data_IF_211220695714
#
_entry.id   IF_211220695714
#
_cell.length_a   1.000
_cell.length_b   1.000
_cell.length_c   1.000
_cell.angle_alpha   90.00
_cell.angle_beta   90.00
_cell.angle_gamma   90.00
#
_symmetry.space_group_name_H-M   'P 1'
#
loop_
_entity.id
_entity.type
_entity.pdbx_description
1 polymer ?
#
# COMPACT_ATOMS: atom_id res chain seq x y z
N UNK A 1 -14.04 90.11 -32.30
CA UNK A 1 -13.20 89.51 -32.24
C UNK A 1 -12.81 88.02 -31.61
N UNK A 2 -12.70 87.02 -32.32
CA UNK A 2 -12.61 85.85 -31.89
C UNK A 2 -11.72 85.30 -32.19
N UNK A 3 -11.02 85.29 -31.08
CA UNK A 3 -9.51 84.63 -31.00
C UNK A 3 -9.59 83.41 -30.66
N UNK A 4 -8.80 82.03 -32.09
CA UNK A 4 -9.25 80.47 -32.15
C UNK A 4 -8.16 79.86 -31.34
N UNK A 5 -8.05 78.89 -30.64
CA UNK A 5 -7.15 78.54 -29.97
C UNK A 5 -5.80 77.49 -30.73
N UNK A 6 -4.49 77.40 -30.90
CA UNK A 6 -4.13 76.80 -31.94
C UNK A 6 -3.89 75.25 -31.22
N UNK A 7 -3.94 74.59 -32.23
CA UNK A 7 -3.20 72.99 -32.30
C UNK A 7 -2.07 72.53 -32.12
N UNK A 8 -1.40 72.48 -30.80
CA UNK A 8 0.00 71.63 -31.04
C UNK A 8 -0.23 70.56 -31.44
N UNK A 9 0.81 69.60 -31.82
CA UNK A 9 0.75 68.21 -32.67
C UNK A 9 1.65 67.52 -31.47
N UNK A 10 1.09 66.56 -30.96
CA UNK A 10 1.84 65.22 -30.01
C UNK A 10 2.64 64.77 -30.94
N UNK A 11 3.96 64.81 -31.08
CA UNK A 11 4.34 63.71 -31.17
C UNK A 11 4.56 62.23 -30.59
N UNK A 12 4.27 61.14 -30.83
CA UNK A 12 4.22 60.55 -30.01
C UNK A 12 5.65 59.61 -30.22
N UNK A 13 6.38 59.74 -29.61
CA UNK A 13 8.03 58.96 -29.62
C UNK A 13 7.60 57.54 -29.00
N UNK A 14 7.41 56.34 -30.06
CA UNK A 14 7.35 55.02 -30.50
C UNK A 14 8.83 54.63 -29.73
N UNK A 15 9.19 53.81 -28.12
CA UNK A 15 10.18 53.30 -28.22
C UNK A 15 9.83 52.14 -28.71
N UNK A 16 10.65 51.35 -29.15
CA UNK A 16 10.62 49.67 -29.29
C UNK A 16 12.00 49.24 -28.82
N UNK A 17 11.44 48.98 -27.54
CA UNK A 17 12.17 47.89 -26.88
C UNK A 17 12.41 46.43 -27.72
N UNK A 18 13.51 46.18 -28.85
CA UNK A 18 13.93 44.98 -28.96
C UNK A 18 14.40 44.13 -27.66
N UNK A 19 13.52 43.20 -27.60
CA UNK A 19 13.67 42.47 -26.75
C UNK A 19 14.84 41.22 -27.46
N UNK A 20 16.03 41.43 -27.47
CA UNK A 20 16.77 39.96 -27.77
C UNK A 20 16.56 38.91 -27.28
N UNK A 21 15.48 37.80 -27.73
CA UNK A 21 15.20 36.59 -27.19
C UNK A 21 16.66 35.82 -26.88
N UNK A 22 17.70 35.66 -26.04
CA UNK A 22 18.70 34.76 -25.97
C UNK A 22 17.86 33.26 -26.06
N UNK A 23 17.37 33.11 -27.10
CA UNK A 23 17.54 31.45 -27.97
C UNK A 23 18.25 30.58 -27.06
N UNK A 24 18.66 30.39 -25.74
CA UNK A 24 19.53 29.33 -25.70
C UNK A 24 18.87 28.24 -26.21
N UNK A 25 20.59 27.52 -26.94
CA UNK A 25 19.46 26.37 -27.63
C UNK A 25 19.87 24.96 -26.61
N UNK A 26 18.47 24.82 -26.31
CA UNK A 26 17.94 23.79 -25.61
C UNK A 26 18.89 22.62 -25.62
N UNK A 27 19.79 22.65 -25.08
CA UNK A 27 20.96 20.76 -24.99
C UNK A 27 20.06 19.65 -25.68
N UNK A 28 20.20 18.86 -26.49
CA UNK A 28 19.68 17.89 -26.87
C UNK A 28 19.08 16.84 -25.82
N UNK A 29 18.41 16.52 -25.78
CA UNK A 29 17.55 15.88 -24.31
C UNK A 29 17.88 14.42 -24.15
N UNK A 30 18.68 14.14 -23.59
CA UNK A 30 19.55 12.29 -23.84
C UNK A 30 18.32 11.60 -24.05
N UNK A 31 18.75 10.53 -24.88
CA UNK A 31 17.72 9.49 -25.22
C UNK A 31 17.00 9.11 -24.04
N UNK A 32 16.00 8.57 -24.07
CA UNK A 32 14.97 8.11 -22.87
C UNK A 32 15.58 7.05 -23.32
N UNK A 33 15.99 6.43 -21.71
CA UNK A 33 16.12 4.60 -21.24
C UNK A 33 15.20 4.14 -21.07
N UNK A 34 14.77 2.88 -21.23
CA UNK A 34 13.86 2.16 -21.40
C UNK A 34 14.28 1.11 -19.76
N UNK A 35 13.78 1.42 -19.07
CA UNK A 35 13.83 0.68 -17.83
C UNK A 35 12.32 0.18 -17.00
N UNK A 36 11.88 -0.85 -16.50
CA UNK A 36 12.71 -2.14 -16.98
C UNK A 36 12.27 -2.60 -18.50
N UNK A 37 13.07 -3.75 -18.71
CA UNK A 37 12.71 -4.14 -20.16
C UNK A 37 12.19 -5.63 -19.64
N UNK A 38 10.99 -6.24 -19.62
CA UNK A 38 11.04 -7.45 -19.64
C UNK A 38 10.78 -7.87 -20.52
N UNK A 39 11.17 -9.23 -20.80
CA UNK A 39 11.36 -10.21 -22.12
C UNK A 39 10.42 -11.94 -21.76
N UNK A 40 10.37 -11.94 -23.44
CA UNK A 40 8.90 -13.13 -23.17
C UNK A 40 9.59 -13.84 -22.26
N UNK A 41 10.96 -14.58 -22.11
CA UNK A 41 11.73 -15.89 -21.53
C UNK A 41 11.57 -15.36 -19.71
N UNK A 42 11.00 -14.17 -19.78
CA UNK A 42 11.06 -13.63 -17.96
C UNK A 42 12.10 -12.86 -17.60
N UNK A 43 13.72 -13.15 -18.73
CA UNK A 43 14.40 -12.67 -18.32
C UNK A 43 14.29 -10.81 -18.07
N UNK A 44 14.98 -10.11 -17.60
CA UNK A 44 14.63 -8.60 -17.41
C UNK A 44 16.14 -8.09 -17.47
N UNK A 45 15.94 -7.10 -18.41
CA UNK A 45 17.27 -5.63 -18.64
C UNK A 45 16.64 -4.74 -17.86
N UNK A 46 17.69 -4.12 -16.74
CA UNK A 46 17.59 -2.84 -16.02
C UNK A 46 18.70 -2.02 -16.55
N UNK A 47 17.83 -0.62 -16.25
CA UNK A 47 19.24 0.18 -17.35
C UNK A 47 18.95 1.18 -16.39
N UNK A 48 20.19 2.13 -16.21
CA UNK A 48 20.21 3.63 -15.07
C UNK A 48 21.41 4.06 -15.65
N UNK A 49 20.95 5.60 -16.18
CA UNK A 49 21.89 6.71 -16.16
C UNK A 49 22.40 7.30 -15.16
N UNK A 50 23.81 6.92 -14.75
CA UNK A 50 24.53 7.56 -13.97
C UNK A 50 25.82 7.76 -14.68
N UNK A 51 26.33 8.76 -14.95
CA UNK A 51 27.40 8.62 -15.55
C UNK A 51 28.55 8.79 -15.03
N UNK A 52 28.59 10.43 -13.67
CA UNK A 52 29.12 9.86 -12.49
C UNK A 52 29.62 9.41 -11.78
N UNK A 53 28.64 7.82 -11.46
CA UNK A 53 28.97 7.13 -10.75
C UNK A 53 30.13 6.05 -10.81
N UNK A 54 30.74 5.78 -9.61
CA UNK A 54 31.65 5.14 -9.47
C UNK A 54 31.11 3.09 -9.82
N UNK A 55 29.98 2.96 -9.00
CA UNK A 55 29.55 2.02 -8.65
C UNK A 55 27.48 1.75 -8.58
N UNK A 56 27.03 1.20 -9.38
CA UNK A 56 25.67 0.83 -9.47
C UNK A 56 25.43 -0.91 -9.35
N UNK A 57 24.23 -1.39 -8.63
CA UNK A 57 24.23 -2.28 -8.22
C UNK A 57 22.53 -2.24 -8.57
N UNK A 58 22.02 -3.21 -9.14
CA UNK A 58 20.42 -3.75 -8.79
C UNK A 58 19.68 -4.25 -7.55
N UNK A 59 18.81 -4.30 -6.98
CA UNK A 59 18.38 -4.44 -5.61
C UNK A 59 17.65 -4.97 -5.66
N UNK A 60 16.46 -5.95 -5.32
CA UNK A 60 15.23 -6.40 -5.94
C UNK A 60 15.14 -7.77 -5.60
N UNK A 61 13.98 -8.20 -4.33
CA UNK A 61 12.74 -9.05 -3.72
C UNK A 61 13.16 -10.24 -4.76
N UNK A 62 13.35 -10.49 -5.67
CA UNK A 62 13.89 -11.54 -6.97
C UNK A 62 15.32 -12.15 -6.61
N UNK A 63 15.84 -11.57 -6.32
CA UNK A 63 17.81 -11.29 -6.11
C UNK A 63 17.79 -12.06 -4.78
N UNK A 64 18.66 -12.17 -4.91
CA UNK A 64 19.53 -13.65 -3.47
C UNK A 64 20.36 -12.27 -3.01
N UNK A 65 21.09 -11.32 -3.85
CA UNK A 65 21.74 -10.68 -3.26
C UNK A 65 21.75 -9.48 -4.58
N UNK A 66 22.52 -8.24 -4.36
CA UNK A 66 22.42 -6.74 -5.51
C UNK A 66 23.52 -7.85 -6.42
N UNK A 67 23.13 -6.98 -7.68
CA UNK A 67 23.87 -7.73 -8.71
C UNK A 67 24.50 -6.47 -9.49
N UNK A 68 25.70 -6.34 -9.64
CA UNK A 68 26.33 -5.44 -9.94
C UNK A 68 25.98 -4.81 -11.32
N UNK A 69 25.70 -3.75 -11.52
CA UNK A 69 25.44 -3.34 -13.16
C UNK A 69 26.76 -2.90 -13.99
N UNK A 70 26.55 -3.18 -15.06
CA UNK A 70 27.97 -2.97 -16.23
C UNK A 70 28.01 -1.31 -17.00
N UNK A 71 28.89 -0.24 -16.73
CA UNK A 71 28.78 0.23 -17.36
C UNK A 71 29.01 1.23 -18.78
N UNK A 72 28.31 1.64 -19.99
CA UNK A 72 28.47 2.02 -21.10
C UNK A 72 28.89 3.07 -21.11
N UNK A 73 29.94 3.50 -22.71
CA UNK A 73 30.28 4.72 -22.75
C UNK A 73 29.82 5.83 -22.84
N UNK A 74 28.37 5.75 -22.98
CA UNK A 74 27.23 6.78 -22.69
C UNK A 74 26.95 7.19 -21.19
N UNK A 75 27.48 6.21 -20.51
CA UNK A 75 27.26 6.55 -18.81
C UNK A 75 26.23 5.47 -18.80
N UNK A 76 25.40 4.92 -19.26
CA UNK A 76 24.36 4.03 -18.67
C UNK A 76 24.76 2.47 -18.63
N UNK A 77 24.27 2.47 -17.44
CA UNK A 77 24.69 1.31 -16.59
C UNK A 77 23.58 -0.15 -16.71
N UNK A 78 23.67 -1.26 -16.76
CA UNK A 78 23.16 -1.99 -17.84
C UNK A 78 23.05 -3.49 -16.61
N UNK A 79 22.40 -4.67 -16.41
CA UNK A 79 22.36 -5.47 -15.70
C UNK A 79 21.02 -6.57 -16.86
N UNK A 80 20.95 -7.55 -16.81
CA UNK A 80 20.48 -8.56 -17.09
C UNK A 80 19.93 -9.69 -16.32
N UNK A 81 19.10 -9.70 -15.55
CA UNK A 81 18.50 -10.84 -14.64
C UNK A 81 17.65 -12.03 -15.31
N UNK A 82 17.61 -13.13 -14.38
CA UNK A 82 16.19 -14.10 -14.49
C UNK A 82 16.82 -15.44 -15.44
N UNK A 83 15.78 -16.45 -15.65
CA UNK A 83 14.62 -16.00 -15.37
C UNK A 83 13.89 -15.73 -14.34
N UNK A 84 12.93 -14.51 -14.13
CA UNK A 84 12.30 -14.61 -12.74
C UNK A 84 10.92 -15.10 -13.22
N UNK A 85 10.76 -15.29 -11.26
CA UNK A 85 9.39 -15.66 -11.32
C UNK A 85 8.03 -14.60 -11.13
N UNK A 86 6.95 -15.32 -11.91
CA UNK A 86 6.02 -14.07 -12.08
C UNK A 86 5.30 -13.96 -11.12
N UNK A 87 5.31 -12.33 -10.99
CA UNK A 87 5.12 -11.69 -9.50
C UNK A 87 5.16 -9.89 -9.97
N UNK A 88 4.54 -9.36 -9.00
CA UNK A 88 4.76 -7.71 -8.93
C UNK A 88 5.84 -7.56 -7.68
N UNK A 89 7.23 -7.23 -8.15
CA UNK A 89 8.51 -6.99 -6.88
C UNK A 89 8.74 -5.32 -7.29
N UNK A 90 8.98 -5.08 -5.82
CA UNK A 90 9.53 -4.29 -5.38
C UNK A 90 11.33 -4.25 -5.94
N UNK A 91 11.96 -3.25 -6.58
CA UNK A 91 13.57 -3.51 -6.36
C UNK A 91 14.10 -1.67 -6.67
N UNK A 92 15.18 -1.27 -6.70
CA UNK A 92 15.95 0.29 -6.95
C UNK A 92 16.98 -0.27 -7.23
N UNK A 93 17.82 0.88 -7.58
CA UNK A 93 19.40 0.88 -7.91
C UNK A 93 20.17 1.59 -6.33
N UNK A 94 21.22 0.95 -6.31
CA UNK A 94 22.21 1.40 -5.26
C UNK A 94 23.35 2.53 -6.28
N UNK A 95 23.38 3.36 -6.20
CA UNK A 95 24.18 4.35 -6.64
C UNK A 95 25.33 4.57 -6.17
N UNK A 96 26.56 4.63 -5.51
CA UNK A 96 27.48 4.45 -4.59
C UNK A 96 27.09 4.72 -3.25
N UNK A 97 26.44 3.67 -2.92
CA UNK A 97 25.54 3.25 -1.54
C UNK A 97 24.47 3.58 -1.71
N UNK A 98 23.69 4.43 -2.35
CA UNK A 98 22.46 5.50 -2.09
C UNK A 98 21.41 4.69 -2.56
N UNK A 99 20.45 3.91 -2.18
CA UNK A 99 19.17 3.51 -2.98
C UNK A 99 18.63 4.55 -3.74
N UNK A 100 18.00 4.62 -5.00
CA UNK A 100 17.36 5.00 -6.08
C UNK A 100 16.05 3.79 -6.52
N UNK A 101 15.08 5.35 -6.68
CA UNK A 101 13.99 4.29 -8.12
C UNK A 101 14.55 4.65 -9.14
N UNK A 102 14.05 3.30 -10.02
CA UNK A 102 14.08 3.42 -11.15
C UNK A 102 13.57 5.36 -12.05
N UNK A 103 14.55 5.79 -12.63
CA UNK A 103 13.88 7.19 -13.49
C UNK A 103 12.88 6.82 -14.80
N UNK A 104 13.45 5.74 -15.34
CA UNK A 104 12.84 5.33 -16.07
C UNK A 104 11.39 4.84 -16.18
N UNK A 105 11.07 4.30 -15.07
CA UNK A 105 9.98 3.43 -14.22
C UNK A 105 9.19 4.18 -13.78
N UNK A 106 7.97 5.13 -13.74
CA UNK A 106 7.03 5.65 -13.40
C UNK A 106 6.16 4.86 -12.27
N UNK A 107 6.01 3.22 -12.13
CA UNK A 107 5.65 2.66 -11.52
C UNK A 107 6.42 2.39 -9.95
N UNK A 108 5.73 3.31 -8.96
CA UNK A 108 6.95 4.08 -8.06
C UNK A 108 6.40 2.91 -6.80
N UNK A 109 6.78 2.24 -5.81
CA UNK A 109 6.80 1.71 -4.22
C UNK A 109 6.32 2.73 -3.63
N UNK A 110 5.28 3.02 -2.76
CA UNK A 110 5.14 3.94 -1.83
C UNK A 110 5.24 3.61 -0.83
N UNK A 111 6.24 4.30 0.30
CA UNK A 111 6.90 3.97 1.18
C UNK A 111 8.09 5.59 2.16
N UNK A 112 7.28 5.98 2.86
CA UNK A 112 8.13 6.82 3.63
C UNK A 112 9.60 6.76 3.52
N UNK A 113 10.23 5.53 3.58
CA UNK A 113 11.48 5.88 4.12
C UNK A 113 12.79 5.15 3.07
N UNK A 114 12.03 4.23 2.08
CA UNK A 114 13.25 4.24 1.08
C UNK A 114 12.40 4.48 -0.66
N UNK A 115 12.95 4.39 -1.29
CA UNK A 115 12.84 4.91 -2.62
C UNK A 115 12.75 3.73 -3.24
N UNK A 116 11.68 3.05 -3.93
CA UNK A 116 11.89 2.03 -4.88
C UNK A 116 10.89 2.10 -6.32
N UNK A 117 10.87 1.25 -7.33
CA UNK A 117 9.87 1.06 -8.24
C UNK A 117 9.40 -0.51 -8.51
N UNK A 118 8.62 -0.53 -9.45
CA UNK A 118 7.75 -1.51 -8.81
C UNK A 118 7.88 -2.53 -10.72
N UNK A 119 8.21 -3.56 -10.38
CA UNK A 119 8.44 -4.62 -11.86
C UNK A 119 7.28 -5.51 -11.94
N UNK A 120 6.32 -5.74 -12.98
CA UNK A 120 5.91 -6.82 -12.95
C UNK A 120 6.20 -7.96 -14.21
N UNK A 121 6.01 -9.33 -13.69
CA UNK A 121 6.67 -10.06 -14.00
C UNK A 121 5.74 -11.07 -14.53
N UNK A 122 5.26 -11.21 -15.80
CA UNK A 122 3.91 -11.57 -16.09
C UNK A 122 3.86 -13.48 -16.44
N UNK A 123 2.76 -13.82 -15.71
CA UNK A 123 3.17 -15.42 -16.00
C UNK A 123 2.47 -15.80 -17.23
N UNK A 124 2.31 -17.54 -17.13
CA UNK A 124 1.33 -17.26 -18.35
C UNK A 124 0.18 -17.67 -18.81
N UNK A 125 -0.47 -17.21 -17.74
CA UNK A 125 -1.60 -17.02 -17.41
C UNK A 125 -2.21 -15.54 -16.65
N UNK A 126 -2.95 -14.79 -16.47
CA UNK A 126 -3.15 -13.13 -16.12
C UNK A 126 -3.44 -13.86 -14.64
N UNK A 127 -2.40 -13.28 -13.59
CA UNK A 127 -2.69 -13.09 -12.07
C UNK A 127 -4.09 -12.03 -11.73
N UNK A 128 -4.98 -13.20 -10.06
CA UNK A 128 -5.48 -12.08 -9.61
C UNK A 128 -5.30 -10.67 -9.49
N UNK A 129 -3.87 -10.39 -9.15
CA UNK A 129 -3.25 -8.98 -9.18
C UNK A 129 -3.23 -8.30 -10.26
N UNK A 130 -3.15 -8.60 -11.36
CA UNK A 130 -3.14 -8.29 -12.73
C UNK A 130 -4.24 -7.33 -13.48
N UNK A 131 -4.42 -6.22 -14.39
CA UNK A 131 -5.54 -5.60 -14.53
C UNK A 131 -5.57 -6.70 -16.08
N UNK A 132 -7.30 -6.89 -15.52
CA UNK A 132 -7.91 -7.98 -16.49
C UNK A 132 -8.82 -6.99 -17.35
N UNK A 133 -9.57 -7.72 -18.57
CA UNK A 133 -10.73 -7.35 -19.05
C UNK A 133 -12.14 -7.58 -18.17
N UNK A 134 -11.72 -6.81 -17.31
CA UNK A 134 -13.21 -6.90 -16.18
C UNK A 134 -13.86 -5.33 -16.07
N UNK A 135 -14.97 -5.56 -15.60
CA UNK A 135 -15.32 -3.93 -14.44
C UNK A 135 -14.40 -3.37 -13.47
N UNK A 136 -14.25 -2.19 -13.37
CA UNK A 136 -13.45 -1.77 -12.37
C UNK A 136 -13.79 -1.19 -11.55
N UNK A 137 -13.34 -1.15 -10.52
CA UNK A 137 -13.97 0.26 -9.39
C UNK A 137 -13.33 1.31 -9.50
N UNK A 138 -13.35 2.31 -8.19
CA UNK A 138 -12.79 3.37 -7.98
C UNK A 138 -11.83 3.65 -7.17
N UNK A 139 -10.92 4.31 -7.54
CA UNK A 139 -9.77 4.77 -6.32
C UNK A 139 -10.04 6.37 -6.14
N UNK A 140 -10.59 6.70 -4.29
CA UNK A 140 -10.45 7.71 -4.09
C UNK A 140 -9.68 8.23 -3.17
N UNK A 141 -8.60 9.44 -3.39
CA UNK A 141 -7.59 9.69 -2.00
C UNK A 141 -8.78 10.82 -1.57
N UNK A 142 -8.77 11.09 -0.42
CA UNK A 142 -9.75 11.43 0.55
C UNK A 142 -8.12 12.23 1.75
N UNK A 143 -8.96 13.04 2.86
CA UNK A 143 -8.44 13.78 3.19
C UNK A 143 -9.77 13.88 4.43
N UNK A 144 -8.85 13.48 5.95
CA UNK A 144 -10.33 13.84 7.12
C UNK A 144 -8.85 14.46 8.20
N UNK A 145 -10.31 15.11 8.86
CA UNK A 145 -9.35 15.74 10.10
C UNK A 145 -9.66 14.76 11.45
N UNK A 146 -8.08 14.69 11.69
CA UNK A 146 -8.27 13.52 13.11
C UNK A 146 -8.25 14.12 14.19
N UNK A 147 -9.18 13.92 15.38
CA UNK A 147 -9.30 14.16 16.11
C UNK A 147 -8.07 13.58 17.63
N UNK A 148 -8.12 12.32 17.15
CA UNK A 148 -7.08 12.01 18.01
C UNK A 148 -5.51 12.73 17.87
N UNK A 149 -5.33 12.61 16.64
CA UNK A 149 -3.48 12.97 16.08
C UNK A 149 -3.87 14.67 16.40
N UNK A 150 -5.16 15.48 16.17
CA UNK A 150 -5.44 17.01 16.30
C UNK A 150 -4.76 17.42 14.81
N UNK A 151 -4.48 16.58 13.86
CA UNK A 151 -4.39 17.07 12.02
C UNK A 151 -5.07 16.11 11.04
N UNK A 152 -4.90 17.01 9.80
CA UNK A 152 -4.80 16.69 8.81
C UNK A 152 -4.72 14.95 8.28
N UNK A 153 -5.48 13.96 7.55
CA UNK A 153 -4.91 12.91 7.47
C UNK A 153 -4.99 12.48 6.20
N UNK A 154 -4.43 11.91 5.10
CA UNK A 154 -5.12 10.58 3.85
C UNK A 154 -5.19 9.47 4.63
N UNK A 155 -6.27 9.23 3.60
CA UNK A 155 -6.80 7.64 3.11
C UNK A 155 -7.10 7.50 1.70
N UNK A 156 -7.12 5.93 1.46
CA UNK A 156 -7.32 6.22 -0.08
C UNK A 156 -9.21 5.00 0.20
N UNK A 157 -9.71 4.99 -0.66
CA UNK A 157 -10.73 4.59 -0.53
C UNK A 157 -10.97 3.88 -2.04
N UNK A 158 -11.48 2.67 -1.92
CA UNK A 158 -11.74 1.66 -2.93
C UNK A 158 -13.61 1.55 -2.99
N UNK A 159 -14.41 1.86 -4.39
CA UNK A 159 -14.93 1.57 -4.48
C UNK A 159 -15.11 0.56 -5.39
N UNK A 160 -16.78 -0.43 -5.32
CA UNK A 160 -16.54 -1.74 -6.29
C UNK A 160 -17.27 -1.34 -7.55
N UNK A 161 -16.95 -1.96 -8.37
CA UNK A 161 -17.60 -1.97 -9.94
C UNK A 161 -19.12 -1.79 -9.92
N UNK A 162 -19.42 -0.41 -10.49
CA UNK A 162 -21.51 -0.09 -10.46
C UNK A 162 -21.67 0.56 -9.28
N UNK A 163 -20.66 0.90 -8.19
CA UNK A 163 -20.70 2.01 -7.08
C UNK A 163 -21.48 3.32 -7.76
N UNK A 164 -21.35 3.55 -8.20
CA UNK A 164 -21.61 5.93 -8.54
C UNK A 164 -23.15 5.35 -9.45
N UNK A 165 -23.15 4.34 -10.33
CA UNK A 165 -24.21 4.43 -10.98
C UNK A 165 -25.85 3.52 -9.98
N UNK A 166 -25.39 2.63 -9.02
CA UNK A 166 -26.30 2.06 -8.03
C UNK A 166 -26.59 3.60 -6.63
N UNK A 167 -27.58 2.50 -6.13
CA UNK A 167 -28.10 3.00 -4.81
C UNK A 167 -27.63 2.15 -3.51
N UNK A 168 -27.08 1.05 -3.75
CA UNK A 168 -27.01 -0.26 -2.68
C UNK A 168 -25.59 0.74 -1.97
N UNK A 169 -25.97 -0.05 -0.72
CA UNK A 169 -25.39 -0.39 0.52
C UNK A 169 -23.93 -1.39 0.08
N UNK A 170 -22.23 -1.50 1.26
CA UNK A 170 -21.89 -2.11 0.61
C UNK A 170 -21.15 -2.34 1.78
N UNK A 171 -20.83 -3.91 2.39
CA UNK A 171 -19.75 -4.08 3.49
C UNK A 171 -17.96 -3.56 3.48
N UNK A 172 -18.08 -3.16 4.40
CA UNK A 172 -16.60 -2.32 4.83
C UNK A 172 -15.33 -3.14 5.05
N UNK A 173 -14.35 -3.07 4.34
CA UNK A 173 -12.76 -3.85 4.74
C UNK A 173 -11.82 -2.48 4.66
N UNK A 174 -11.34 -2.54 6.46
CA UNK A 174 -10.43 -1.16 6.75
C UNK A 174 -8.96 -2.48 6.62
N UNK A 175 -7.75 -1.85 5.82
CA UNK A 175 -7.32 -2.72 4.99
C UNK A 175 -5.48 -1.83 5.19
N UNK A 176 -4.89 -2.44 6.17
CA UNK A 176 -3.98 -1.02 6.69
C UNK A 176 -2.77 -1.89 6.37
N UNK A 177 -1.90 -0.75 5.83
CA UNK A 177 -0.40 -1.21 5.43
C UNK A 177 1.00 -1.22 6.38
N UNK A 178 1.98 -2.08 5.99
CA UNK A 178 3.22 -2.23 7.17
C UNK A 178 3.98 -0.83 7.70
N UNK A 179 5.01 -1.11 8.06
CA UNK A 179 6.02 -0.32 8.66
C UNK A 179 6.28 0.40 7.73
N UNK A 180 6.47 1.71 7.93
CA UNK A 180 7.08 2.98 6.74
C UNK A 180 6.11 2.73 5.44
N UNK A 181 4.98 2.16 5.02
CA UNK A 181 4.32 1.72 4.44
C UNK A 181 2.92 3.25 4.22
N UNK A 182 2.82 3.75 2.72
CA UNK A 182 1.57 4.54 2.93
C UNK A 182 0.45 4.16 2.75
N UNK A 183 -0.67 4.90 2.96
CA UNK A 183 -2.32 4.24 2.33
C UNK A 183 -2.14 4.52 0.88
N UNK A 184 -1.29 4.48 -0.16
CA UNK A 184 -1.40 4.00 -1.45
C UNK A 184 -0.73 2.50 -1.78
N UNK A 185 0.11 1.85 -0.79
CA UNK A 185 1.06 0.39 -0.40
C UNK A 185 -0.09 -0.19 -1.19
N UNK A 186 -1.19 -0.55 -0.63
CA UNK A 186 -2.08 -1.56 -0.73
C UNK A 186 -2.66 -1.73 -2.14
N UNK A 187 -2.89 -0.51 -2.71
CA UNK A 187 -3.49 -0.21 -4.17
C UNK A 187 -1.84 -0.44 -5.32
N UNK A 188 -1.07 0.30 -4.96
CA UNK A 188 0.32 0.25 -5.74
C UNK A 188 0.80 -1.18 -5.48
N UNK A 189 1.40 -1.48 -4.53
CA UNK A 189 2.30 -3.06 -4.40
C UNK A 189 1.54 -4.16 -4.22
N UNK A 190 0.52 -3.74 -3.51
CA UNK A 190 -0.73 -4.90 -2.79
C UNK A 190 -1.72 -5.32 -4.00
N UNK A 191 -2.08 -4.28 -5.14
CA UNK A 191 -3.03 -4.19 -5.72
C UNK A 191 -4.44 -5.05 -5.57
N UNK A 192 -4.65 -4.31 -4.28
CA UNK A 192 -6.24 -4.92 -3.72
C UNK A 192 -7.17 -4.74 -4.44
N UNK A 193 -7.19 -3.22 -5.31
CA UNK A 193 -8.29 -2.83 -5.99
C UNK A 193 -8.45 -3.83 -7.82
N UNK A 194 -7.31 -4.07 -8.06
CA UNK A 194 -7.33 -5.28 -8.98
C UNK A 194 -7.84 -6.69 -8.43
N UNK A 195 -7.04 -7.29 -7.54
CA UNK A 195 -7.63 -8.33 -6.95
C UNK A 195 -9.09 -8.97 -6.63
N UNK A 196 -9.74 -7.75 -5.73
CA UNK A 196 -11.17 -7.37 -5.81
C UNK A 196 -12.09 -7.63 -7.00
N UNK A 197 -11.49 -6.30 -8.00
CA UNK A 197 -12.44 -6.32 -9.05
C UNK A 197 -12.47 -7.68 -10.27
N UNK A 198 -11.44 -8.40 -9.92
CA UNK A 198 -11.10 -9.79 -10.55
C UNK A 198 -11.97 -11.10 -9.83
N UNK A 199 -12.34 -10.94 -8.52
CA UNK A 199 -12.60 -11.52 -7.52
C UNK A 199 -14.58 -11.40 -7.70
N UNK A 200 -14.43 -10.26 -7.74
CA UNK A 200 -15.98 -10.07 -7.99
C UNK A 200 -16.71 -10.27 -9.25
N UNK A 201 -15.59 -10.01 -10.57
CA UNK A 201 -16.32 -10.89 -12.14
C UNK A 201 -16.08 -12.27 -11.72
N UNK A 202 -15.30 -13.02 -11.12
CA UNK A 202 -15.39 -14.46 -10.81
C UNK A 202 -16.60 -14.86 -9.73
N UNK A 203 -17.41 -13.78 -9.54
CA UNK A 203 -18.44 -14.01 -8.58
C UNK A 203 -17.63 -15.18 -6.95
N UNK A 204 -16.33 -14.71 -7.11
CA UNK A 204 -15.71 -15.39 -5.61
C UNK A 204 -16.03 -14.79 -4.45
N UNK A 205 -16.02 -12.80 -4.55
CA UNK A 205 -16.09 -12.57 -3.99
C UNK A 205 -17.48 -10.99 -3.42
N UNK A 206 -17.81 -10.89 -2.21
CA UNK A 206 -18.82 -10.14 -2.09
C UNK A 206 -18.30 -8.58 -2.72
N UNK A 207 -19.24 -7.76 -3.71
CA UNK A 207 -18.69 -6.56 -4.16
C UNK A 207 -18.27 -5.55 -2.60
N UNK A 208 -17.54 -5.11 -2.34
CA UNK A 208 -16.95 -4.21 -0.76
C UNK A 208 -16.12 -3.19 -1.11
N UNK A 209 -16.20 -2.49 -0.14
CA UNK A 209 -15.69 -0.92 -0.27
C UNK A 209 -14.39 -1.87 0.78
N UNK A 210 -13.31 -0.96 0.19
CA UNK A 210 -11.99 -1.01 0.83
C UNK A 210 -11.20 0.39 1.07
N UNK A 211 -11.17 0.92 2.70
CA UNK A 211 -10.63 1.72 3.04
C UNK A 211 -9.14 1.60 3.48
N UNK A 212 -7.98 2.54 3.27
CA UNK A 212 -6.43 2.22 3.62
C UNK A 212 -6.25 3.21 3.88
N UNK A 213 -5.94 3.48 4.93
CA UNK A 213 -5.58 4.46 5.73
C UNK A 213 -4.19 4.95 5.83
N UNK A 214 -3.75 5.87 6.38
CA UNK A 214 -2.13 5.64 6.37
C UNK A 214 -2.07 5.43 7.72
N UNK A 215 -1.58 4.12 8.22
CA UNK A 215 -1.45 3.49 9.33
C UNK A 215 -0.38 3.88 10.16
N UNK A 216 0.59 5.14 10.07
CA UNK A 216 1.76 5.42 10.96
C UNK A 216 0.96 6.55 11.98
N UNK A 217 0.66 6.41 13.08
CA UNK A 217 0.20 7.39 13.84
C UNK A 217 1.24 8.19 15.13
N UNK A 218 2.71 8.09 14.85
CA UNK A 218 3.77 9.08 15.48
C UNK A 218 4.55 9.44 14.08
N UNK A 219 5.12 10.31 14.46
CA UNK A 219 6.44 10.80 14.31
C UNK A 219 7.54 10.39 14.98
N UNK A 220 8.24 9.93 14.76
CA UNK A 220 9.56 8.84 15.28
C UNK A 220 9.99 7.73 15.26
N UNK A 221 10.59 6.95 16.21
CA UNK A 221 11.04 5.97 15.95
C UNK A 221 10.07 4.84 17.19
N UNK A 222 9.53 3.66 16.41
CA UNK A 222 8.70 2.75 16.90
C UNK A 222 9.25 2.34 18.17
N UNK A 223 9.05 2.47 19.71
CA UNK A 223 9.30 1.89 20.82
C UNK A 223 9.93 0.54 20.28
N UNK A 224 10.75 -0.10 21.14
CA UNK A 224 11.71 -1.26 20.96
C UNK A 224 10.85 -2.91 21.58
N UNK A 225 10.00 -2.71 22.34
CA UNK A 225 9.31 -3.07 22.97
C UNK A 225 7.72 -3.46 22.68
N UNK A 226 6.98 -4.92 22.60
CA UNK A 226 5.92 -5.43 22.40
C UNK A 226 4.59 -4.43 22.83
N UNK A 227 4.61 -4.13 24.41
CA UNK A 227 4.02 -3.46 24.55
C UNK A 227 3.61 -2.19 24.84
N UNK A 228 5.22 -1.29 24.63
CA UNK A 228 5.03 -0.22 23.91
C UNK A 228 4.19 0.12 22.34
N UNK A 229 4.64 -1.05 21.43
CA UNK A 229 3.99 -1.35 20.55
C UNK A 229 2.50 -1.38 20.18
N UNK A 230 1.91 -1.73 21.57
CA UNK A 230 0.65 -1.89 21.81
C UNK A 230 0.11 -1.06 22.29
N UNK A 231 0.48 0.28 23.07
CA UNK A 231 0.19 1.37 23.34
C UNK A 231 -0.34 2.36 21.98
N UNK A 232 1.34 2.21 20.59
CA UNK A 232 0.59 2.37 19.68
C UNK A 232 -0.26 1.96 18.88
N UNK A 233 -0.54 1.12 18.94
CA UNK A 233 -1.93 0.00 18.43
C UNK A 233 -2.92 1.06 18.76
N UNK A 234 -2.87 0.99 20.38
CA UNK A 234 -4.94 1.80 20.89
C UNK A 234 -5.06 3.13 20.32
N UNK A 235 -3.84 4.09 19.91
CA UNK A 235 -4.04 5.12 19.24
C UNK A 235 -4.72 4.86 18.01
N UNK A 236 -3.93 4.13 17.01
CA UNK A 236 -4.26 3.55 16.24
C UNK A 236 -5.94 3.11 15.95
N UNK A 237 -6.32 2.16 17.35
CA UNK A 237 -7.70 1.87 17.33
C UNK A 237 -8.50 2.65 17.55
N UNK A 238 -8.21 4.06 18.62
CA UNK A 238 -8.88 5.38 18.78
C UNK A 238 -8.95 5.79 17.30
N UNK A 239 -8.28 5.78 16.68
CA UNK A 239 -8.04 6.25 15.23
C UNK A 239 -9.58 6.03 14.43
N UNK A 240 -9.46 4.49 14.44
CA UNK A 240 -9.73 3.76 13.10
C UNK A 240 -11.55 3.58 13.94
N UNK A 241 -11.68 4.16 14.85
CA UNK A 241 -13.03 4.08 15.41
C UNK A 241 -13.76 5.55 15.62
N UNK A 242 -13.27 6.22 16.28
CA UNK A 242 -13.17 7.48 16.67
C UNK A 242 -13.17 8.30 14.96
N UNK A 243 -12.55 8.19 14.16
CA UNK A 243 -12.20 8.70 13.07
C UNK A 243 -12.88 8.30 11.48
N UNK A 244 -12.20 7.66 11.09
CA UNK A 244 -12.14 7.32 9.83
C UNK A 244 -13.75 6.27 9.71
N UNK A 245 -14.25 5.47 10.94
CA UNK A 245 -15.48 4.84 10.53
C UNK A 245 -16.67 5.77 10.58
N UNK A 246 -16.40 6.97 11.43
CA UNK A 246 -17.25 7.80 11.28
C UNK A 246 -17.46 8.83 10.05
N UNK A 247 -16.09 8.97 9.24
CA UNK A 247 -15.81 9.36 8.12
C UNK A 247 -16.39 8.53 6.90
N UNK A 248 -16.39 7.73 6.70
CA UNK A 248 -16.58 6.42 5.84
C UNK A 248 -18.33 6.28 6.25
N UNK A 249 -18.79 6.34 7.42
CA UNK A 249 -20.19 6.28 7.26
C UNK A 249 -21.30 7.02 6.82
N UNK A 250 -20.23 8.52 7.06
CA UNK A 250 -20.87 9.92 6.07
C UNK A 250 -20.71 10.31 5.37
N UNK A 251 -19.63 9.42 4.00
CA UNK A 251 -19.30 9.97 3.15
C UNK A 251 -19.63 9.20 2.07
N UNK A 252 -19.82 7.21 2.54
CA UNK A 252 -19.95 6.50 1.40
C UNK A 252 -20.90 5.43 2.02
N UNK A 253 -21.87 4.91 0.68
CA UNK A 253 -23.47 3.91 0.97
C UNK A 253 -22.34 3.03 1.77
N UNK A 254 -22.34 2.41 2.78
CA UNK A 254 -21.87 1.36 3.85
C UNK A 254 -22.97 0.72 4.28
N UNK A 255 -23.18 -0.35 4.85
CA UNK A 255 -23.55 -1.03 5.69
C UNK A 255 -23.06 -1.09 7.09
N UNK A 256 -23.49 -0.30 7.84
CA UNK A 256 -23.50 0.52 9.32
C UNK A 256 -23.46 -0.20 10.57
N UNK A 257 -22.94 -1.72 10.11
CA UNK A 257 -23.28 -2.71 11.28
C UNK A 257 -21.57 -3.69 11.34
N UNK A 258 -21.20 -3.92 12.55
CA UNK A 258 -20.11 -4.86 12.90
C UNK A 258 -20.08 -6.36 11.89
N UNK A 259 -21.36 -6.78 11.60
CA UNK A 259 -21.50 -8.33 10.85
C UNK A 259 -20.75 -7.77 9.22
N UNK A 260 -20.86 -6.90 8.71
CA UNK A 260 -20.53 -5.88 7.49
C UNK A 260 -19.27 -5.00 7.46
N UNK A 261 -18.39 -5.28 8.44
CA UNK A 261 -17.56 -4.38 8.80
C UNK A 261 -16.37 -5.36 9.31
N UNK A 262 -15.12 -5.37 8.29
CA UNK A 262 -14.00 -6.20 8.71
C UNK A 262 -12.69 -5.03 8.80
N UNK A 263 -11.36 -5.56 9.26
CA UNK A 263 -9.96 -5.18 9.39
C UNK A 263 -9.20 -6.00 9.40
N UNK A 264 -8.27 -5.45 8.02
CA UNK A 264 -6.99 -6.93 7.94
C UNK A 264 -5.79 -5.87 7.68
N UNK A 265 -5.08 -6.55 7.69
CA UNK A 265 -3.58 -6.00 7.62
C UNK A 265 -1.97 -6.52 7.46
N UNK A 266 -1.13 -5.85 6.99
CA UNK A 266 0.43 -6.24 6.97
C UNK A 266 0.93 -5.75 7.84
N UNK A 267 2.10 -6.79 8.49
CA UNK A 267 3.05 -5.99 9.39
C UNK A 267 2.59 -5.37 10.42
N UNK A 268 2.95 -4.41 10.97
CA UNK A 268 2.75 -3.15 11.38
C UNK A 268 0.90 -3.03 11.26
N UNK A 269 0.57 -2.98 10.14
CA UNK A 269 -0.79 -2.93 9.98
C UNK A 269 -1.73 -4.48 10.25
N UNK A 270 -1.02 -5.62 10.55
CA UNK A 270 -2.00 -7.08 11.24
C UNK A 270 -1.80 -6.73 12.49
N UNK A 271 -0.75 -6.13 13.41
CA UNK A 271 -0.90 -5.98 14.94
C UNK A 271 -1.76 -5.03 15.07
N UNK A 272 -1.85 -3.87 13.92
CA UNK A 272 -2.72 -3.26 14.77
C UNK A 272 -4.50 -3.31 13.93
N UNK A 273 -4.79 -4.04 13.55
CA UNK A 273 -5.94 -4.52 13.08
C UNK A 273 -6.25 -5.75 13.95
N UNK A 274 -5.14 -6.78 14.29
CA UNK A 274 -5.69 -7.43 15.64
C UNK A 274 -6.08 -7.09 16.96
N UNK A 275 -5.36 -5.67 17.24
CA UNK A 275 -5.70 -5.28 18.62
C UNK A 275 -6.53 -4.04 18.14
N UNK A 276 -6.66 -3.77 17.14
CA UNK A 276 -8.31 -3.10 17.04
C UNK A 276 -9.59 -3.76 16.62
N UNK A 277 -9.48 -4.98 16.73
CA UNK A 277 -10.59 -5.50 16.24
C UNK A 277 -10.90 -6.63 18.15
N UNK A 278 -9.95 -6.52 18.65
CA UNK A 278 -10.23 -7.09 19.73
C UNK A 278 -10.81 -6.00 21.13
N UNK A 279 -10.25 -5.03 20.93
CA UNK A 279 -10.63 -4.08 21.55
C UNK A 279 -11.95 -2.97 21.09
N UNK A 280 -12.67 -3.85 20.32
CA UNK A 280 -13.75 -3.49 19.64
C UNK A 280 -14.51 -4.29 19.10
N UNK A 281 -15.05 -5.74 19.51
CA UNK A 281 -15.46 -6.97 18.94
C UNK A 281 -17.31 -6.06 18.50
N UNK A 282 -17.48 -5.11 19.17
CA UNK A 282 -18.85 -4.69 18.71
C UNK A 282 -19.00 -3.97 17.35
N UNK A 283 -17.41 -3.88 16.90
CA UNK A 283 -17.29 -2.86 15.90
C UNK A 283 -16.78 -3.89 14.33
N UNK A 284 -16.11 -4.52 14.80
CA UNK A 284 -15.68 -5.34 13.93
C UNK A 284 -16.14 -7.27 14.08
N UNK A 285 -15.95 -7.90 12.99
CA UNK A 285 -16.69 -9.35 13.18
C UNK A 285 -15.88 -10.13 12.22
N UNK A 286 -14.88 -9.83 11.56
CA UNK A 286 -14.00 -10.07 10.63
C UNK A 286 -12.20 -9.48 10.87
N UNK A 287 -11.73 -10.46 10.82
CA UNK A 287 -10.09 -10.24 11.16
C UNK A 287 -9.25 -10.67 10.37
N UNK A 288 -8.24 -10.15 9.91
CA UNK A 288 -7.30 -10.66 8.99
C UNK A 288 -5.75 -9.69 9.32
N UNK A 289 -4.92 -11.13 9.44
CA UNK A 289 -3.44 -10.73 9.76
C UNK A 289 -2.56 -11.53 9.11
N UNK A 290 -1.70 -10.29 8.67
CA UNK A 290 -0.98 -10.79 7.32
C UNK A 290 0.47 -10.65 7.68
N UNK A 291 1.46 -11.74 8.20
CA UNK A 291 2.53 -11.87 8.35
C UNK A 291 2.53 -10.67 10.04
N UNK A 292 1.93 -11.11 10.95
CA UNK A 292 1.85 -10.22 12.04
C UNK A 292 1.31 -11.44 13.04
N UNK A 293 1.52 -10.81 14.66
CA UNK A 293 0.82 -10.99 15.79
C UNK A 293 0.79 -10.32 16.79
N UNK A 294 -0.20 -11.01 18.00
CA UNK A 294 -0.20 -10.25 19.41
C UNK A 294 0.81 -11.33 20.59
N UNK A 295 1.85 -10.65 21.42
CA UNK A 295 2.23 -11.44 21.94
C UNK A 295 1.52 -11.68 23.07
N UNK A 296 1.61 -13.20 23.64
CA UNK A 296 0.43 -13.60 25.27
C UNK A 296 0.86 -12.63 26.18
N UNK A 297 1.84 -11.66 26.34
CA UNK A 297 1.49 -10.88 26.98
C UNK A 297 0.78 -9.43 26.99
N UNK A 298 0.64 -9.23 25.32
CA UNK A 298 0.07 -8.23 25.26
C UNK A 298 -1.24 -8.65 25.16
N UNK A 299 -1.97 -9.81 24.85
CA UNK A 299 -3.26 -10.24 24.79
C UNK A 299 -3.74 -10.40 26.50
N UNK A 300 -2.72 -10.79 27.03
CA UNK A 300 -3.12 -11.27 28.66
C UNK A 300 -2.98 -9.33 29.31
N UNK A 301 -2.56 -8.61 28.99
CA UNK A 301 -2.50 -7.14 29.83
C UNK A 301 -3.78 -6.92 28.76
N UNK A 302 -3.96 -7.10 27.32
CA UNK A 302 -5.49 -6.09 27.17
C UNK A 302 -6.61 -7.00 26.71
N UNK A 303 -6.61 -8.08 27.02
CA UNK A 303 -7.75 -8.93 26.12
C UNK A 303 -7.85 -10.36 26.79
N UNK A 304 -7.70 -10.21 28.31
CA UNK A 304 -7.76 -11.00 29.31
C UNK A 304 -9.47 -12.05 29.63
N UNK A 305 -10.46 -11.16 29.07
CA UNK A 305 -11.64 -11.44 29.08
C UNK A 305 -12.30 -12.34 27.69
N UNK A 306 -11.67 -11.87 27.01
CA UNK A 306 -11.92 -12.71 25.60
C UNK A 306 -11.67 -14.02 25.54
N UNK A 307 -9.89 -14.48 26.26
CA UNK A 307 -9.32 -15.20 26.54
C UNK A 307 -9.83 -16.50 27.69
N UNK A 308 -10.31 -15.46 28.69
CA UNK A 308 -11.24 -15.98 29.59
C UNK A 308 -12.89 -16.92 29.57
N UNK A 309 -13.46 -16.01 27.94
CA UNK A 309 -14.72 -16.30 28.02
C UNK A 309 -14.86 -16.78 26.65
N UNK A 310 -13.80 -17.98 25.89
CA UNK A 310 -13.64 -18.02 24.50
C UNK A 310 -14.87 -18.13 23.86
N UNK A 311 -16.09 -19.02 23.91
CA UNK A 311 -17.14 -19.03 23.53
C UNK A 311 -17.94 -17.73 23.17
N UNK A 312 -17.53 -16.71 23.97
CA UNK A 312 -18.36 -15.29 23.52
C UNK A 312 -17.99 -14.95 22.92
N UNK A 313 -16.33 -15.18 22.77
CA UNK A 313 -15.32 -14.36 22.33
C UNK A 313 -15.51 -15.10 20.63
N UNK A 314 -16.05 -16.34 20.19
CA UNK A 314 -16.12 -17.12 19.17
C UNK A 314 -17.27 -17.08 18.46
N UNK A 315 -18.69 -16.68 19.49
CA UNK A 315 -19.72 -16.34 19.17
C UNK A 315 -19.56 -14.80 18.43
N UNK A 316 -19.13 -14.02 18.91
CA UNK A 316 -18.59 -12.75 18.09
C UNK A 316 -17.93 -12.59 16.91
N UNK A 317 -16.57 -12.94 16.65
CA UNK A 317 -15.81 -13.07 15.54
C UNK A 317 -15.95 -14.20 14.74
N UNK A 318 -16.17 -13.91 13.60
CA UNK A 318 -16.97 -14.45 12.19
C UNK A 318 -15.46 -15.55 11.44
N UNK A 319 -14.69 -14.45 11.22
CA UNK A 319 -13.21 -14.51 10.98
C UNK A 319 -12.12 -14.34 11.32
N UNK A 320 -11.25 -15.05 12.04
CA UNK A 320 -9.82 -14.58 12.53
C UNK A 320 -8.97 -15.57 11.72
N UNK A 321 -8.83 -14.75 10.67
CA UNK A 321 -7.45 -15.37 9.70
C UNK A 321 -6.19 -14.61 9.91
N UNK A 322 -4.79 -16.08 10.18
CA UNK A 322 -3.72 -15.35 10.60
C UNK A 322 -3.06 -15.90 9.36
N UNK A 323 -1.75 -15.24 8.28
CA UNK A 323 -0.98 -15.86 7.51
C UNK A 323 0.33 -15.61 7.64
N UNK A 324 1.61 -16.37 7.67
CA UNK A 324 2.90 -16.63 7.25
C UNK A 324 3.58 -17.05 7.01
N UNK A 325 4.43 -16.27 6.03
CA UNK A 325 5.74 -16.96 5.61
C UNK A 325 6.63 -18.26 6.06
N UNK A 326 7.08 -19.04 5.82
CA UNK A 326 8.24 -19.55 6.73
C UNK A 326 9.43 -18.94 6.94
N UNK A 327 9.86 -18.51 5.93
CA UNK A 327 11.21 -17.31 5.94
C UNK A 327 10.72 -15.84 6.18
N UNK A 328 9.59 -15.90 6.72
CA UNK A 328 9.05 -14.67 7.59
C UNK A 328 9.99 -14.73 8.97
N UNK A 329 10.73 -13.31 9.00
CA UNK A 329 11.63 -12.86 10.48
C UNK A 329 10.92 -13.20 11.63
N UNK A 330 9.08 -13.06 11.01
CA UNK A 330 8.36 -13.03 12.49
C UNK A 330 7.33 -14.31 12.65
N UNK A 331 7.90 -15.21 11.65
CA UNK A 331 7.54 -16.67 11.26
C UNK A 331 7.28 -17.26 13.15
N UNK A 332 8.46 -17.16 14.45
CA UNK A 332 8.48 -17.63 15.55
C UNK A 332 7.42 -17.27 16.17
N UNK A 333 7.59 -16.02 16.45
CA UNK A 333 6.38 -14.87 17.15
C UNK A 333 4.81 -15.69 16.51
N UNK A 334 4.32 -15.46 15.42
CA UNK A 334 3.30 -15.58 14.88
C UNK A 334 3.00 -16.98 14.88
N UNK A 335 3.90 -18.19 14.76
CA UNK A 335 3.13 -19.35 15.46
C UNK A 335 2.88 -19.48 16.83
N UNK A 336 3.81 -18.87 17.29
CA UNK A 336 3.67 -18.43 18.98
C UNK A 336 2.48 -18.32 19.40
N UNK A 337 1.79 -17.25 18.74
CA UNK A 337 0.65 -16.74 18.64
C UNK A 337 -0.33 -17.61 18.48
N UNK A 338 -0.19 -18.19 17.18
CA UNK A 338 -1.62 -19.49 16.89
C UNK A 338 -1.32 -19.88 18.31
N UNK A 339 -0.49 -20.57 18.96
CA UNK A 339 -0.55 -22.01 19.37
C UNK A 339 -0.96 -21.71 20.88
N UNK A 340 -0.95 -20.04 21.10
CA UNK A 340 -1.71 -19.31 21.99
C UNK A 340 -3.06 -19.28 21.77
N UNK A 341 -4.17 -19.14 20.62
CA UNK A 341 -5.17 -19.36 20.62
C UNK A 341 -5.38 -20.96 20.49
N UNK A 342 -5.14 -21.34 20.10
CA UNK A 342 -5.61 -23.00 20.20
C UNK A 342 -5.50 -23.35 21.77
N UNK A 343 -4.71 -23.03 22.86
CA UNK A 343 -4.48 -23.15 24.07
C UNK A 343 -5.72 -22.90 24.59
N UNK A 344 -6.29 -21.41 24.18
CA UNK A 344 -7.09 -20.43 24.61
C UNK A 344 -8.30 -20.82 23.58
N UNK A 345 -8.63 -22.25 22.94
CA UNK A 345 -9.78 -22.17 22.40
C UNK A 345 -10.82 -21.21 21.47
N UNK A 346 -9.58 -19.97 21.25
CA UNK A 346 -9.83 -19.16 20.60
C UNK A 346 -10.20 -19.74 18.94
N UNK A 347 -11.44 -19.41 18.28
CA UNK A 347 -11.33 -20.36 16.43
C UNK A 347 -10.21 -19.16 15.85
N UNK A 348 -9.75 -19.97 15.00
CA UNK A 348 -9.29 -18.99 14.26
C UNK A 348 -8.51 -19.88 12.68
N UNK A 349 -8.29 -19.60 11.52
CA UNK A 349 -7.62 -20.13 10.13
C UNK A 349 -6.24 -19.70 10.23
N UNK A 350 -5.48 -20.37 10.08
CA UNK A 350 -4.16 -20.47 9.91
C UNK A 350 -3.62 -20.66 8.39
N UNK A 351 -3.08 -20.09 7.92
CA UNK A 351 -2.14 -20.36 6.36
C UNK A 351 -0.31 -19.83 6.33
N UNK A 352 0.15 -21.37 6.34
CA UNK A 352 1.32 -20.93 6.23
C UNK A 352 1.77 -20.97 4.93
N UNK A 353 2.64 -20.23 4.37
CA UNK A 353 3.60 -20.29 3.04
C UNK A 353 4.54 -20.38 3.18
N UNK A 354 5.40 -20.69 2.07
CA UNK A 354 6.55 -20.60 1.77
C UNK A 354 7.10 -19.17 1.45
N UNK A 355 8.23 -18.73 1.51
CA UNK A 355 8.46 -16.87 1.65
C UNK A 355 8.34 -16.51 2.88
N UNK A 356 9.09 -14.77 2.42
CA UNK A 356 9.36 -14.49 3.64
C UNK A 356 8.42 -13.24 3.90
N UNK A 357 8.68 -12.03 4.31
CA UNK A 357 8.16 -10.87 4.73
C UNK A 357 7.95 -9.92 3.61
N UNK A 358 7.26 -10.16 2.75
CA UNK A 358 7.00 -9.57 1.45
C UNK A 358 5.64 -9.35 0.97
N UNK A 359 5.85 -8.14 0.14
CA UNK A 359 4.24 -8.01 -0.37
C UNK A 359 3.78 -8.97 -1.46
N UNK A 360 4.25 -9.87 -1.85
CA UNK A 360 4.25 -11.18 -2.75
C UNK A 360 3.43 -11.87 -2.12
N UNK A 361 3.73 -11.95 -0.44
CA UNK A 361 2.89 -13.13 0.64
C UNK A 361 1.90 -11.89 1.22
N UNK A 362 1.53 -10.62 1.50
CA UNK A 362 0.30 -9.99 1.54
C UNK A 362 -0.80 -9.89 0.53
N UNK A 363 -0.14 -9.46 -0.85
CA UNK A 363 -0.98 -9.73 -1.99
C UNK A 363 -1.75 -11.33 -1.86
N UNK A 364 -1.10 -12.65 -1.82
CA UNK A 364 -1.21 -13.69 -1.34
C UNK A 364 -2.92 -13.88 -0.83
N UNK A 365 -2.04 -13.53 1.06
CA UNK A 365 -2.97 -13.59 1.87
C UNK A 365 -4.63 -12.59 1.66
N UNK A 366 -4.21 -11.36 0.86
CA UNK A 366 -5.40 -10.72 0.44
C UNK A 366 -6.66 -11.05 -0.26
N UNK A 367 -5.65 -12.43 -1.53
CA UNK A 367 -6.54 -13.21 -2.20
C UNK A 367 -6.65 -14.29 -1.45
N UNK A 368 -6.62 -14.58 -0.25
CA UNK A 368 -7.09 -15.86 -0.29
C UNK A 368 -8.07 -15.31 1.00
N UNK A 369 -8.34 -14.24 1.80
CA UNK A 369 -9.14 -13.88 2.19
C UNK A 369 -9.95 -12.76 2.06
N UNK A 370 -10.15 -11.95 0.97
CA UNK A 370 -11.41 -11.42 0.03
C UNK A 370 -12.28 -12.41 -0.07
N UNK A 371 -12.17 -13.18 -0.17
CA UNK A 371 -13.55 -14.51 -0.57
C UNK A 371 -14.20 -15.04 0.84
N UNK A 372 -13.37 -15.06 1.86
CA UNK A 372 -14.10 -15.39 2.85
C UNK A 372 -15.06 -14.09 4.02
N UNK A 373 -14.83 -12.54 3.30
CA UNK A 373 -15.09 -11.91 3.94
C UNK A 373 -16.94 -11.70 3.75
N UNK A 374 -17.73 -11.86 4.93
CA UNK A 374 -19.05 -10.69 4.54
C UNK A 374 -19.87 -12.30 4.02
N UNK A 375 -19.60 -13.44 4.24
CA UNK A 375 -20.45 -14.69 3.99
C UNK A 375 -21.42 -15.29 4.99
#
# INVERSE_FOLDING_TARGET
MKTKPGFLPLFAFSVWLAFAANTEAQSPRPPQIQSPVVHPDRTVTFNFRAPEAKKVELSGQFLKANQPMQVDASGVWSVTVGPVEPNLYPYNFVVDGVGMADSGNQNLFPNERFKASLVEIPGDQPSLYSIQDVPHGELTYCFYQSKTLGLTRPLVVYTPPGYRAGAERYPVLYLVSGTTDTEETWFRAGRANFILDNLIAQKKAVPMIIVMPYGNMMTGTPPPNSIQAADMYKVFSDEIVGNIIPYVEANYRVIASREQRAIAGFSRGGGQSLFTAFSNLDQFAWIGSYSAYLTPEVFEKYFADLAARPENTNQKVKLLWLGVGKDDFLYPQAISFVDFLKKRNLQHQTLVTEGGHTWMNARRYLTETLPLYFK
#
